data_IF_364631038663
#
_entry.id   IF_364631038663
#
_cell.length_a   1.000
_cell.length_b   1.000
_cell.length_c   1.000
_cell.angle_alpha   90.00
_cell.angle_beta   90.00
_cell.angle_gamma   90.00
#
_symmetry.space_group_name_H-M   'P 1'
#
loop_
_entity.id
_entity.type
_entity.pdbx_description
1 polymer ?
#
# COMPACT_ATOMS: atom_id res chain seq x y z
N UNK A 1 3.58 -21.05 -16.71
CA UNK A 1 3.07 -21.08 -18.00
C UNK A 1 1.64 -21.67 -17.03
N UNK A 2 0.40 -20.26 -16.87
CA UNK A 2 -0.25 -20.84 -15.83
C UNK A 2 -1.37 -21.82 -16.25
N UNK A 3 -1.41 -22.95 -16.00
CA UNK A 3 -1.94 -24.05 -16.67
C UNK A 3 -3.36 -23.96 -15.81
N UNK A 4 -4.74 -23.46 -16.50
CA UNK A 4 -5.74 -23.71 -15.94
C UNK A 4 -6.47 -24.89 -16.59
N UNK A 5 -5.94 -25.69 -15.72
CA UNK A 5 -6.47 -27.27 -15.76
C UNK A 5 -6.55 -27.45 -14.53
N UNK A 6 -8.53 -27.38 -14.43
CA UNK A 6 -8.84 -28.57 -13.39
C UNK A 6 -10.22 -29.04 -14.43
N UNK A 7 -10.34 -29.76 -14.46
CA UNK A 7 -11.90 -30.29 -15.41
C UNK A 7 -12.96 -29.66 -14.26
N UNK A 8 -13.63 -28.54 -14.00
CA UNK A 8 -13.91 -27.90 -13.11
C UNK A 8 -14.32 -26.72 -14.08
N UNK A 9 -15.81 -26.13 -13.68
CA UNK A 9 -16.47 -24.97 -14.89
C UNK A 9 -15.72 -23.80 -14.71
N UNK A 10 -16.06 -23.79 -16.27
CA UNK A 10 -15.32 -22.04 -16.66
C UNK A 10 -15.03 -20.31 -15.31
N UNK A 11 -16.21 -21.10 -14.30
CA UNK A 11 -16.88 -20.04 -12.93
C UNK A 11 -16.08 -20.32 -11.96
N UNK A 12 -15.76 -22.15 -12.06
CA UNK A 12 -14.86 -22.52 -10.81
C UNK A 12 -12.98 -21.88 -11.24
N UNK A 13 -12.62 -21.76 -12.78
CA UNK A 13 -11.66 -21.09 -13.28
C UNK A 13 -11.65 -19.69 -12.67
N UNK A 14 -12.33 -18.92 -12.65
CA UNK A 14 -12.81 -17.33 -12.46
C UNK A 14 -12.44 -17.30 -11.38
N UNK A 15 -13.01 -18.09 -10.21
CA UNK A 15 -12.71 -17.69 -8.34
C UNK A 15 -11.49 -18.23 -8.50
N UNK A 16 -10.98 -19.45 -8.71
CA UNK A 16 -9.56 -19.34 -8.61
C UNK A 16 -8.28 -18.43 -9.58
N UNK A 17 -8.62 -17.35 -10.20
CA UNK A 17 -8.41 -16.63 -10.84
C UNK A 17 -8.54 -15.07 -9.68
N UNK A 18 -9.85 -15.13 -9.29
CA UNK A 18 -9.85 -14.08 -8.22
C UNK A 18 -9.11 -13.98 -6.90
N UNK A 19 -8.84 -15.26 -6.49
CA UNK A 19 -8.01 -15.71 -5.26
C UNK A 19 -6.69 -15.21 -5.90
N UNK A 20 -5.95 -15.61 -6.82
CA UNK A 20 -4.70 -15.11 -7.05
C UNK A 20 -4.25 -13.60 -7.54
N UNK A 21 -5.43 -12.83 -8.19
CA UNK A 21 -5.40 -11.59 -8.04
C UNK A 21 -6.03 -10.53 -6.98
N UNK A 22 -5.80 -11.35 -6.08
CA UNK A 22 -5.78 -10.53 -4.53
C UNK A 22 -4.48 -10.95 -3.64
N UNK A 23 -4.13 -12.25 -4.29
CA UNK A 23 -2.67 -12.27 -3.80
C UNK A 23 -1.63 -11.61 -4.60
N UNK A 24 -1.92 -11.21 -5.55
CA UNK A 24 -0.94 -10.34 -6.15
C UNK A 24 -1.21 -9.05 -5.65
N UNK A 25 -2.84 -7.82 -5.63
CA UNK A 25 -2.91 -7.28 -4.55
C UNK A 25 -2.36 -6.89 -3.39
N UNK A 26 -2.26 -7.75 -2.52
CA UNK A 26 -1.50 -7.87 -1.39
C UNK A 26 -0.38 -7.72 -1.85
N UNK A 27 0.71 -8.69 -2.51
CA UNK A 27 1.95 -8.34 -2.94
C UNK A 27 2.19 -6.87 -3.52
N UNK A 28 1.93 -6.74 -4.12
CA UNK A 28 1.66 -4.94 -4.63
C UNK A 28 1.48 -4.29 -3.31
N UNK A 29 0.56 -3.75 -2.55
CA UNK A 29 0.36 -3.27 -1.79
C UNK A 29 1.87 -3.28 -0.56
N UNK A 30 2.23 -4.43 -0.44
CA UNK A 30 3.00 -4.59 0.74
C UNK A 30 4.94 -4.17 -0.22
N UNK A 31 4.67 -4.65 -1.62
CA UNK A 31 5.92 -3.97 -2.14
C UNK A 31 6.06 -2.06 -1.88
N UNK A 32 4.83 -2.13 -2.35
CA UNK A 32 4.52 -0.41 -2.00
C UNK A 32 5.01 0.65 -0.67
N UNK A 33 4.14 -0.34 0.25
CA UNK A 33 4.58 0.52 1.75
C UNK A 33 6.56 0.05 2.39
N UNK A 34 6.78 -1.15 1.40
CA UNK A 34 8.20 -0.65 1.75
C UNK A 34 8.89 -0.43 1.18
N UNK A 35 8.68 0.47 -0.56
CA UNK A 35 9.23 1.13 -0.95
C UNK A 35 9.07 2.81 -0.71
N UNK A 36 7.66 2.95 -0.08
CA UNK A 36 7.50 4.41 0.55
C UNK A 36 8.11 4.03 1.85
N UNK A 37 8.79 3.23 3.10
CA UNK A 37 9.58 3.37 4.13
C UNK A 37 10.89 3.56 3.58
N UNK A 38 11.41 3.08 2.30
CA UNK A 38 12.38 3.02 2.07
C UNK A 38 12.67 4.88 1.30
N UNK A 39 11.72 5.56 1.82
CA UNK A 39 11.73 7.14 1.13
C UNK A 39 11.85 7.58 -0.48
N UNK A 40 11.03 5.88 -1.47
CA UNK A 40 10.88 6.05 -2.92
C UNK A 40 9.30 7.64 -2.79
N UNK A 41 9.57 8.04 -4.03
CA UNK A 41 8.39 8.73 -4.23
C UNK A 41 7.00 8.40 -4.80
N UNK A 42 6.01 8.55 -4.80
CA UNK A 42 4.93 8.41 -5.46
C UNK A 42 4.78 8.30 -7.34
N UNK A 43 5.77 9.43 -7.03
CA UNK A 43 6.42 9.05 -8.80
C UNK A 43 6.63 8.25 -9.05
N UNK A 44 7.89 7.99 -8.50
CA UNK A 44 8.56 6.51 -8.68
C UNK A 44 8.54 5.32 -8.78
N UNK A 45 6.98 5.14 -7.08
CA UNK A 45 6.08 3.78 -7.39
C UNK A 45 5.69 4.02 -8.74
N UNK A 46 5.16 5.18 -9.04
CA UNK A 46 3.89 5.28 -10.32
C UNK A 46 4.89 4.72 -11.54
N UNK A 47 5.70 5.16 -11.52
CA UNK A 47 6.68 5.08 -12.90
C UNK A 47 6.61 3.20 -12.57
N UNK A 48 7.37 2.61 -11.56
CA UNK A 48 7.73 1.06 -11.52
C UNK A 48 6.45 0.34 -12.12
N UNK A 49 5.26 1.17 -11.32
CA UNK A 49 3.91 0.13 -11.82
C UNK A 49 3.11 0.16 -12.87
N UNK A 50 3.93 1.29 -14.02
CA UNK A 50 3.15 1.68 -14.93
C UNK A 50 2.20 2.35 -15.21
N UNK A 51 1.67 3.19 -13.88
CA UNK A 51 0.48 3.72 -13.82
C UNK A 51 0.87 5.63 -13.51
N UNK A 52 -0.18 6.11 -13.64
CA UNK A 52 0.32 7.51 -13.59
C UNK A 52 0.65 7.69 -12.00
N UNK A 53 0.99 9.21 -10.98
CA UNK A 53 1.60 9.38 -10.20
C UNK A 53 0.12 9.48 -9.23
N UNK A 54 -0.93 10.19 -9.78
CA UNK A 54 -2.57 10.14 -9.28
C UNK A 54 -2.70 8.78 -9.28
N UNK A 55 -2.95 8.16 -10.48
CA UNK A 55 -3.58 7.49 -10.34
C UNK A 55 -3.05 5.99 -9.39
N UNK A 56 -2.07 5.98 -9.18
CA UNK A 56 -0.82 5.17 -7.42
C UNK A 56 -1.55 5.99 -6.21
N UNK A 57 -1.28 7.31 -6.54
CA UNK A 57 -2.17 7.43 -5.57
C UNK A 57 -3.44 7.67 -4.67
N UNK A 58 -4.26 7.92 -5.33
CA UNK A 58 -5.89 7.60 -5.09
C UNK A 58 -5.86 6.20 -5.23
N UNK A 59 -5.32 4.51 -6.02
CA UNK A 59 -5.21 3.33 -5.62
C UNK A 59 -4.62 2.93 -3.73
N UNK A 60 -4.13 3.27 -3.73
CA UNK A 60 -3.09 3.02 -2.67
C UNK A 60 -3.09 3.34 -1.53
N UNK A 61 -3.23 5.00 -1.53
CA UNK A 61 -3.87 5.62 -0.05
C UNK A 61 -5.28 5.53 0.46
N UNK A 62 -6.41 5.10 -0.50
CA UNK A 62 -7.66 4.47 -0.40
C UNK A 62 -7.14 3.33 0.90
N UNK A 63 -6.81 2.03 -0.25
CA UNK A 63 -6.13 0.91 0.56
C UNK A 63 -5.77 0.94 1.49
N UNK A 64 -4.12 1.60 2.02
CA UNK A 64 -3.69 1.69 2.93
C UNK A 64 -4.55 2.26 4.37
N UNK A 65 -5.09 3.23 3.70
CA UNK A 65 -6.27 3.73 5.03
C UNK A 65 -7.06 3.35 5.31
N UNK A 66 -7.59 2.10 5.01
CA UNK A 66 -8.47 0.71 5.58
C UNK A 66 -7.45 -0.16 6.02
N UNK A 67 -6.51 -0.59 5.54
CA UNK A 67 -5.34 -1.46 6.40
C UNK A 67 -4.97 -0.99 7.79
N UNK A 68 -4.74 0.87 7.71
CA UNK A 68 -4.33 1.54 8.91
C UNK A 68 -5.09 1.43 9.99
N UNK A 69 -6.41 1.84 9.21
CA UNK A 69 -7.79 1.90 10.72
C UNK A 69 -8.03 0.07 10.90
N UNK A 70 -7.65 -0.84 10.25
CA UNK A 70 -7.34 -2.00 10.83
C UNK A 70 -6.42 -2.52 11.73
N UNK A 71 -5.29 -2.12 11.89
CA UNK A 71 -4.44 -1.96 12.16
C UNK A 71 -4.37 -1.55 13.38
N UNK A 72 -4.79 -0.17 13.32
CA UNK A 72 -4.95 1.04 14.65
C UNK A 72 -6.00 0.48 15.75
N UNK A 73 -6.68 -0.29 15.21
CA UNK A 73 -7.87 -0.97 15.98
C UNK A 73 -7.47 -2.33 16.78
N UNK A 74 -6.46 -2.75 15.65
CA UNK A 74 -5.71 -3.80 16.55
C UNK A 74 -4.34 -3.96 17.59
N UNK A 75 -3.93 -2.57 17.10
CA UNK A 75 -3.14 -2.09 17.86
C UNK A 75 -2.92 -1.20 18.93
N UNK A 76 -3.50 -1.20 19.90
CA UNK A 76 -3.38 -0.62 21.27
C UNK A 76 -2.73 -0.05 22.02
N UNK A 77 -1.05 -0.02 20.98
CA UNK A 77 0.69 0.05 22.24
C UNK A 77 0.76 1.58 21.83
N UNK A 78 0.17 2.36 20.74
CA UNK A 78 0.66 3.42 21.12
C UNK A 78 -0.65 4.36 20.81
N UNK A 79 -0.32 5.25 22.47
CA UNK A 79 -1.55 6.40 22.05
C UNK A 79 -1.25 7.06 21.35
N UNK A 80 -2.40 7.82 21.31
CA UNK A 80 -2.58 9.13 20.39
C UNK A 80 -1.67 10.68 20.78
N UNK A 81 -1.20 10.76 21.71
CA UNK A 81 -0.50 11.76 22.24
C UNK A 81 1.27 11.22 21.28
N UNK A 82 1.73 9.50 21.50
CA UNK A 82 2.67 9.49 21.06
C UNK A 82 2.73 9.71 19.12
N UNK A 83 1.69 8.97 19.20
CA UNK A 83 1.72 9.43 17.62
C UNK A 83 1.44 10.98 16.90
N UNK A 84 0.99 11.87 17.86
CA UNK A 84 1.34 13.28 17.61
C UNK A 84 2.77 13.83 17.68
N UNK A 85 3.19 13.56 18.62
CA UNK A 85 4.55 13.40 18.71
C UNK A 85 5.66 13.13 17.45
N UNK A 86 5.01 12.57 17.12
CA UNK A 86 6.05 11.61 15.65
C UNK A 86 5.71 12.45 14.77
N UNK A 87 4.29 13.12 14.33
CA UNK A 87 4.36 13.61 13.40
C UNK A 87 4.57 15.10 13.27
N UNK A 88 4.55 15.67 13.98
CA UNK A 88 5.22 17.14 14.96
C UNK A 88 6.96 17.34 14.07
N UNK A 89 8.04 15.96 14.37
CA UNK A 89 8.91 16.13 14.42
C UNK A 89 9.22 15.93 13.03
N UNK A 90 8.30 14.98 12.20
CA UNK A 90 8.30 14.58 10.61
C UNK A 90 8.01 16.11 9.86
N UNK A 91 7.42 16.90 10.44
CA UNK A 91 7.03 18.22 10.01
C UNK A 91 7.85 19.51 9.96
N UNK A 92 8.51 18.73 11.33
CA UNK A 92 9.87 19.90 11.84
C UNK A 92 11.08 19.93 11.11
N UNK A 93 11.33 18.56 10.70
CA UNK A 93 12.27 17.97 9.88
C UNK A 93 11.91 18.54 8.25
N UNK A 94 10.72 18.19 7.44
CA UNK A 94 10.78 18.26 6.37
C UNK A 94 10.94 20.19 6.43
N UNK A 95 10.22 21.03 7.23
CA UNK A 95 10.52 22.30 7.22
C UNK A 95 11.89 23.06 7.02
N UNK A 96 12.32 22.21 8.01
CA UNK A 96 14.21 22.74 8.26
C UNK A 96 15.10 22.62 7.12
N UNK A 97 14.33 21.49 5.76
CA UNK A 97 14.87 21.23 4.35
C UNK A 97 14.49 21.63 3.22
N UNK A 98 13.69 22.87 3.53
CA UNK A 98 12.64 23.54 2.71
C UNK A 98 13.22 24.82 3.29
N UNK A 99 14.05 24.92 4.31
CA UNK A 99 15.11 26.59 4.41
C UNK A 99 16.38 26.88 4.20
N UNK A 100 17.09 25.83 3.14
CA UNK A 100 18.36 25.62 3.00
C UNK A 100 18.22 25.35 1.36
#
# INVERSE_FOLDING_TARGET
MLQFISGKSPLDDLRELRKVEAEIDQVRCDLVRDARNQGATWEQVAQALGMTKQSAWEFFTDRFRIELSHRVETNTDLSEDAAMQLAVEETRVVRRRRTK
#
